data_IF_951680525960
#
_entry.id   IF_951680525960
#
_cell.length_a   1.000
_cell.length_b   1.000
_cell.length_c   1.000
_cell.angle_alpha   90.00
_cell.angle_beta   90.00
_cell.angle_gamma   90.00
#
_symmetry.space_group_name_H-M   'P 1'
#
loop_
_entity.id
_entity.type
_entity.pdbx_description
1 polymer ?
#
# COMPACT_ATOMS: atom_id res chain seq x y z
N UNK A 1 20.00 -15.23 3.53
CA UNK A 1 19.95 -14.67 2.97
C UNK A 1 18.45 -13.78 2.76
N UNK A 2 18.13 -12.65 3.31
CA UNK A 2 16.83 -12.56 4.15
C UNK A 2 16.32 -11.61 3.40
N UNK A 3 15.36 -11.91 2.11
CA UNK A 3 14.88 -11.38 0.97
C UNK A 3 12.95 -10.98 1.67
N UNK A 4 13.07 -9.96 1.17
CA UNK A 4 11.70 -9.39 2.10
C UNK A 4 10.64 -9.04 0.51
N UNK A 5 9.66 -9.30 0.68
CA UNK A 5 8.66 -9.20 -0.51
C UNK A 5 7.12 -7.52 0.15
N UNK A 6 6.88 -6.68 -0.28
CA UNK A 6 6.20 -5.66 -0.21
C UNK A 6 4.68 -6.02 -0.97
N UNK A 7 3.80 -6.11 -0.56
CA UNK A 7 2.74 -6.42 -1.53
C UNK A 7 1.73 -5.16 -0.97
N UNK A 8 0.99 -4.79 -2.04
CA UNK A 8 0.37 -3.50 -1.82
C UNK A 8 -1.37 -3.64 -2.70
N UNK A 9 -2.20 -3.47 -1.49
CA UNK A 9 -3.76 -3.87 -2.37
C UNK A 9 -4.39 -2.80 -1.97
N UNK A 10 -5.41 -2.36 -3.17
CA UNK A 10 -6.27 -1.58 -2.99
C UNK A 10 -8.09 -2.55 -2.64
N UNK A 11 -8.36 -2.39 -1.51
CA UNK A 11 -9.64 -3.11 -1.41
C UNK A 11 -10.53 -2.11 -2.07
N UNK A 12 -11.42 -3.08 -2.60
CA UNK A 12 -12.76 -2.82 -3.72
C UNK A 12 -12.26 -1.98 -4.66
N UNK A 13 -11.13 -1.83 -5.54
CA UNK A 13 -11.27 -1.98 -6.81
C UNK A 13 -10.43 -3.35 -7.14
N UNK A 14 -8.95 -2.72 -7.95
CA UNK A 14 -8.49 -4.13 -7.59
C UNK A 14 -7.14 -4.91 -6.67
N UNK A 15 -7.13 -6.08 -6.84
CA UNK A 15 -6.25 -5.74 -6.55
C UNK A 15 -4.45 -6.56 -6.99
N UNK A 16 -3.44 -6.29 -6.63
CA UNK A 16 -2.07 -5.70 -7.54
C UNK A 16 -1.32 -6.17 -6.71
N UNK A 17 -0.57 -7.69 -6.45
CA UNK A 17 0.16 -7.76 -5.50
C UNK A 17 1.55 -7.34 -6.55
N UNK A 18 2.06 -6.73 -5.56
CA UNK A 18 3.74 -6.12 -6.52
C UNK A 18 4.57 -7.54 -5.69
N UNK A 19 5.78 -8.03 -5.98
CA UNK A 19 6.41 -8.83 -5.27
C UNK A 19 7.90 -8.34 -6.04
N UNK A 20 8.07 -7.35 -5.27
CA UNK A 20 9.30 -6.76 -5.23
C UNK A 20 10.67 -7.24 -4.36
N UNK A 21 10.92 -8.08 -4.50
CA UNK A 21 12.17 -9.33 -3.90
C UNK A 21 13.64 -8.86 -4.05
N UNK A 22 13.75 -8.17 -2.69
CA UNK A 22 15.64 -7.32 -2.99
C UNK A 22 16.44 -8.11 -1.11
N UNK A 23 17.20 -8.43 -2.33
CA UNK A 23 18.32 -8.91 -1.43
C UNK A 23 18.81 -7.82 -0.55
N UNK A 24 18.46 -6.72 -0.36
CA UNK A 24 19.29 -5.65 0.24
C UNK A 24 19.21 -5.66 1.88
N UNK A 25 19.56 -7.00 2.14
CA UNK A 25 20.03 -6.64 3.60
C UNK A 25 18.82 -5.97 4.55
N UNK A 26 18.96 -5.21 6.15
CA UNK A 26 18.32 -5.02 6.67
C UNK A 26 17.45 -3.62 6.46
N UNK A 27 17.97 -2.89 5.60
CA UNK A 27 17.19 -1.82 5.12
C UNK A 27 16.93 -1.14 4.14
N UNK A 28 16.02 -2.62 3.40
CA UNK A 28 15.71 -2.42 2.16
C UNK A 28 14.53 -1.09 1.35
N UNK A 29 15.08 -0.85 0.51
CA UNK A 29 14.66 0.56 0.32
C UNK A 29 13.78 0.16 -1.48
N UNK A 30 11.87 0.13 -1.19
CA UNK A 30 10.97 0.13 -2.55
C UNK A 30 10.63 1.76 -3.02
N UNK A 31 11.60 2.02 -4.01
CA UNK A 31 11.43 3.03 -5.01
C UNK A 31 10.34 2.39 -6.20
N UNK A 32 9.65 1.71 -5.46
CA UNK A 32 8.20 1.07 -6.58
C UNK A 32 6.86 2.25 -6.07
N UNK A 33 6.52 2.67 -7.30
CA UNK A 33 5.25 3.17 -7.94
C UNK A 33 4.44 2.61 -8.25
N UNK A 34 3.30 2.22 -7.75
CA UNK A 34 1.81 1.43 -7.20
C UNK A 34 0.82 2.51 -8.50
N UNK A 35 0.22 1.42 -9.71
CA UNK A 35 -1.14 2.32 -10.05
C UNK A 35 -2.33 1.52 -9.86
N UNK A 36 -2.99 1.50 -9.77
CA UNK A 36 -4.54 1.00 -9.85
C UNK A 36 -5.35 1.89 -10.18
N UNK A 37 -5.90 1.32 -11.25
CA UNK A 37 -7.95 1.77 -11.76
C UNK A 37 -8.88 1.64 -10.64
N UNK A 38 -9.31 2.53 -10.01
CA UNK A 38 -10.55 2.56 -8.83
C UNK A 38 -11.79 3.30 -10.09
N UNK A 39 -13.17 2.76 -9.43
CA UNK A 39 -14.23 2.95 -9.47
C UNK A 39 -14.32 3.76 -8.31
N UNK A 40 -15.43 4.70 -8.28
CA UNK A 40 -15.89 5.72 -7.32
C UNK A 40 -17.44 6.03 -7.11
N UNK A 41 -18.02 5.32 -6.27
CA UNK A 41 -19.26 5.77 -5.67
C UNK A 41 -19.39 6.35 -4.85
N UNK A 42 -20.30 7.36 -4.84
CA UNK A 42 -20.61 8.47 -3.34
C UNK A 42 -21.21 7.37 -1.94
N UNK A 43 -22.29 6.39 -2.85
CA UNK A 43 -22.87 5.43 -1.81
C UNK A 43 -22.06 4.26 -1.29
N UNK A 44 -20.65 4.02 -1.66
CA UNK A 44 -19.45 3.31 -1.41
C UNK A 44 -19.20 3.39 0.09
N UNK A 45 -19.10 2.45 0.91
CA UNK A 45 -18.78 1.88 1.99
C UNK A 45 -17.08 2.43 2.72
N UNK A 46 -16.60 2.89 3.34
CA UNK A 46 -15.48 3.46 3.57
C UNK A 46 -14.35 2.30 3.93
N UNK A 47 -14.63 1.08 4.06
CA UNK A 47 -13.88 -0.07 3.81
C UNK A 47 -13.67 -0.31 2.33
N UNK A 48 -14.36 -0.37 0.89
CA UNK A 48 -14.17 -0.32 -0.32
C UNK A 48 -13.30 0.92 -0.83
N UNK A 49 -12.54 1.36 0.01
CA UNK A 49 -11.55 2.58 -0.85
C UNK A 49 -10.80 2.64 0.39
N UNK A 50 -9.95 0.90 0.77
CA UNK A 50 -8.74 1.33 1.80
C UNK A 50 -7.41 0.51 0.59
N UNK A 51 -6.35 1.25 0.85
CA UNK A 51 -5.22 0.70 0.54
C UNK A 51 -4.29 0.07 1.91
N UNK A 52 -4.36 -1.30 1.31
CA UNK A 52 -3.30 -2.12 2.39
C UNK A 52 -2.20 -2.38 2.27
N UNK A 53 -1.12 -2.11 2.92
CA UNK A 53 0.45 -2.05 2.83
C UNK A 53 0.84 -3.76 3.45
N UNK A 54 1.35 -4.96 3.14
CA UNK A 54 1.85 -5.93 3.58
C UNK A 54 3.45 -6.21 3.49
N UNK A 55 4.53 -6.50 4.50
CA UNK A 55 5.62 -6.92 4.17
C UNK A 55 5.70 -7.98 4.75
N UNK A 56 5.96 -8.97 3.69
CA UNK A 56 6.30 -10.29 3.90
C UNK A 56 7.23 -10.86 3.90
N UNK A 57 7.62 -11.66 4.68
CA UNK A 57 9.27 -12.74 4.66
C UNK A 57 9.62 -13.98 3.69
N UNK A 58 10.11 -13.76 2.65
CA UNK A 58 10.57 -14.47 1.68
C UNK A 58 11.05 -15.65 1.87
N UNK A 59 10.50 -16.87 3.19
CA UNK A 59 11.26 -18.03 2.85
C UNK A 59 11.50 -19.14 1.33
N UNK A 60 12.43 -19.28 1.11
CA UNK A 60 12.29 -20.38 0.32
C UNK A 60 11.57 -21.44 -0.06
N UNK A 61 11.25 -21.96 1.22
CA UNK A 61 10.87 -23.32 1.44
C UNK A 61 9.31 -23.46 2.42
N UNK A 62 8.90 -22.51 2.77
CA UNK A 62 7.96 -22.20 3.47
C UNK A 62 6.64 -20.86 3.50
N UNK A 63 5.43 -20.87 3.82
CA UNK A 63 4.43 -19.77 3.10
C UNK A 63 4.62 -18.91 3.52
N UNK A 64 4.82 -17.93 2.49
CA UNK A 64 5.35 -16.16 3.23
C UNK A 64 4.72 -16.08 4.45
N UNK A 65 5.42 -15.91 5.28
CA UNK A 65 5.02 -15.16 6.56
C UNK A 65 4.89 -13.55 6.90
N UNK A 66 3.82 -13.38 7.58
CA UNK A 66 3.53 -12.14 7.42
C UNK A 66 3.95 -11.16 8.60
N UNK A 67 5.30 -10.51 8.05
CA UNK A 67 6.24 -9.98 8.94
C UNK A 67 5.11 -8.30 9.74
N UNK A 68 4.21 -7.70 9.00
CA UNK A 68 3.91 -6.83 9.44
C UNK A 68 2.94 -5.61 8.16
N UNK A 69 2.05 -4.94 8.84
CA UNK A 69 1.44 -3.52 7.68
C UNK A 69 0.84 -2.68 8.34
N UNK A 70 0.08 -1.83 7.38
CA UNK A 70 -0.57 -0.99 7.86
C UNK A 70 -1.96 -0.65 6.49
N UNK A 71 -2.66 0.17 6.79
CA UNK A 71 -3.78 0.41 6.20
C UNK A 71 -4.06 2.47 6.01
N UNK A 72 -3.94 2.63 4.58
CA UNK A 72 -4.62 3.96 4.47
C UNK A 72 -5.99 3.54 3.76
N UNK A 73 -6.68 4.84 4.52
CA UNK A 73 -8.14 5.15 4.00
C UNK A 73 -8.12 6.24 2.80
N UNK A 74 -8.24 5.52 1.49
CA UNK A 74 -8.59 6.40 0.45
C UNK A 74 -9.51 7.07 0.17
N UNK A 75 -10.58 6.69 0.77
CA UNK A 75 -11.88 7.86 0.21
C UNK A 75 -12.01 8.93 -0.03
N UNK A 76 -11.59 9.87 0.93
CA UNK A 76 -11.21 11.13 0.92
C UNK A 76 -9.66 11.85 0.03
N UNK A 77 -9.35 10.92 -0.20
CA UNK A 77 -8.11 11.35 -1.34
C UNK A 77 -9.12 11.29 -2.72
N UNK A 78 -9.99 9.96 -2.98
CA UNK A 78 -10.53 9.79 -4.32
C UNK A 78 -11.62 10.83 -4.21
N UNK A 79 -12.48 11.09 -3.40
CA UNK A 79 -13.45 11.62 -3.33
C UNK A 79 -12.81 13.56 -3.86
N UNK A 80 -11.96 14.08 -3.35
CA UNK A 80 -11.74 15.63 -3.03
C UNK A 80 -10.94 15.37 -4.61
N UNK A 81 -10.13 14.10 -4.75
CA UNK A 81 -9.59 14.29 -6.19
C UNK A 81 -10.09 14.50 -7.28
N UNK A 82 -11.63 13.79 -7.25
CA UNK A 82 -13.10 13.56 -8.33
C UNK A 82 -13.32 15.31 -8.62
N UNK A 83 -13.44 16.02 -7.16
CA UNK A 83 -13.82 17.18 -7.13
C UNK A 83 -12.75 18.46 -8.29
N UNK A 84 -11.67 18.21 -7.48
CA UNK A 84 -10.50 18.76 -7.94
C UNK A 84 -9.78 18.25 -9.12
N UNK A 85 -10.15 16.99 -9.36
CA UNK A 85 -8.90 16.62 -11.29
C UNK A 85 -7.76 16.17 -10.67
N UNK A 86 -7.08 15.91 -9.28
CA UNK A 86 -6.30 15.76 -8.90
C UNK A 86 -6.24 16.12 -7.69
N UNK A 87 -5.32 15.04 -6.72
CA UNK A 87 -4.96 15.40 -5.66
C UNK A 87 -3.24 14.34 -4.70
N UNK A 88 -3.19 14.95 -3.85
CA UNK A 88 -1.85 13.80 -3.32
C UNK A 88 -2.08 14.57 -2.14
N UNK A 89 -1.25 13.07 -1.45
CA UNK A 89 -0.80 13.55 0.08
C UNK A 89 0.65 13.27 0.36
N UNK A 90 1.54 13.93 1.09
CA UNK A 90 2.36 13.73 1.25
C UNK A 90 2.93 12.70 1.28
N UNK A 91 4.54 12.59 1.28
CA UNK A 91 5.34 11.01 1.48
C UNK A 91 4.91 11.12 3.48
N UNK A 92 4.31 10.56 4.17
CA UNK A 92 3.69 10.15 5.15
C UNK A 92 4.61 9.02 5.42
N UNK A 93 5.16 8.97 6.77
CA UNK A 93 6.10 7.87 7.54
C UNK A 93 5.18 6.99 8.12
N UNK A 94 4.85 5.56 7.54
CA UNK A 94 4.26 4.45 8.13
C UNK A 94 4.98 3.14 9.17
N UNK A 95 4.60 3.10 10.54
CA UNK A 95 4.97 2.18 11.19
C UNK A 95 4.90 0.52 10.34
N UNK A 96 5.56 -0.26 10.51
CA UNK A 96 5.40 -1.35 9.98
C UNK A 96 5.24 -2.46 11.27
N UNK A 97 4.02 -2.64 11.70
CA UNK A 97 3.44 -3.62 12.98
C UNK A 97 3.38 -4.90 12.55
N UNK A 98 3.95 -5.67 13.68
CA UNK A 98 3.70 -7.07 13.29
C UNK A 98 2.11 -7.27 13.95
N UNK A 99 1.31 -8.41 13.40
CA UNK A 99 0.52 -8.28 13.68
C UNK A 99 0.01 -9.21 14.93
N UNK A 100 0.78 -10.52 14.85
CA UNK A 100 1.21 -11.51 16.00
C UNK A 100 1.66 -10.97 17.16
N UNK A 101 2.51 -9.97 17.43
CA UNK A 101 3.17 -9.78 18.78
C UNK A 101 2.95 -7.80 18.61
N UNK A 102 2.39 -7.52 17.82
CA UNK A 102 2.63 -5.65 17.89
C UNK A 102 3.47 -4.92 17.80
N UNK A 103 4.98 -5.42 17.57
CA UNK A 103 6.03 -5.18 17.57
C UNK A 103 6.54 -4.59 16.46
N UNK A 104 6.80 -3.45 16.40
CA UNK A 104 7.59 -2.81 15.06
C UNK A 104 8.39 -3.29 14.70
N UNK A 105 8.60 -3.60 13.52
CA UNK A 105 9.58 -3.94 12.67
C UNK A 105 10.36 -3.12 12.03
N UNK A 106 9.75 -1.87 11.42
CA UNK A 106 10.30 -1.13 10.54
C UNK A 106 9.64 -0.04 10.51
N UNK A 107 9.76 1.28 9.49
CA UNK A 107 9.26 2.31 8.98
C UNK A 107 9.41 2.36 7.36
N UNK A 108 8.15 2.46 6.80
CA UNK A 108 7.96 2.73 5.26
C UNK A 108 7.63 4.41 5.21
N UNK A 109 8.29 4.69 4.25
CA UNK A 109 7.60 6.25 3.51
C UNK A 109 7.02 6.16 2.48
N UNK A 110 5.66 6.07 2.49
CA UNK A 110 4.34 6.04 1.33
C UNK A 110 4.10 7.50 0.94
N UNK A 111 3.74 7.44 -0.33
CA UNK A 111 2.95 8.99 -0.53
C UNK A 111 1.63 8.53 -1.74
N UNK A 112 0.74 8.63 -1.79
CA UNK A 112 -0.47 8.72 -2.70
C UNK A 112 -0.77 9.99 -3.15
N UNK A 113 -1.00 9.81 -4.37
CA UNK A 113 -1.61 10.03 -5.84
C UNK A 113 -2.85 10.03 -6.38
N UNK A 114 -4.09 10.67 -6.64
CA UNK A 114 -4.96 10.14 -6.88
C UNK A 114 -5.24 11.42 -8.61
N UNK A 115 -4.97 10.50 -9.67
CA UNK A 115 -5.42 11.34 -10.87
C UNK A 115 -6.90 10.91 -11.61
N UNK A 116 -7.70 11.82 -11.99
CA UNK A 116 -8.88 11.78 -12.71
C UNK A 116 -8.66 11.25 -13.78
N UNK A 117 -9.09 10.48 -14.37
CA UNK A 117 -8.63 9.97 -16.17
C UNK A 117 -9.60 10.90 -16.87
N UNK A 118 -10.31 11.75 -16.27
CA UNK A 118 -11.94 12.52 -16.82
C UNK A 118 -11.17 14.02 -17.64
N UNK A 119 -9.60 13.86 -17.13
CA UNK A 119 -8.87 15.13 -17.73
C UNK A 119 -7.83 15.00 -18.65
N UNK A 120 -8.22 14.19 -19.78
CA UNK A 120 -7.44 14.07 -20.78
C UNK A 120 -7.83 14.87 -21.77
#
# INVERSE_FOLDING_TARGET
MSSGTLEVMLIGGQKIKSRDSFNQGSTPTWNTTFKFDVEYCPTDADDKHKITFRVMDEDLITADDELGGFEINAKRIISDGMMSGQTAWCLDTYNIICRRNGNKYGEIRVGVRFLSKNQS
#
